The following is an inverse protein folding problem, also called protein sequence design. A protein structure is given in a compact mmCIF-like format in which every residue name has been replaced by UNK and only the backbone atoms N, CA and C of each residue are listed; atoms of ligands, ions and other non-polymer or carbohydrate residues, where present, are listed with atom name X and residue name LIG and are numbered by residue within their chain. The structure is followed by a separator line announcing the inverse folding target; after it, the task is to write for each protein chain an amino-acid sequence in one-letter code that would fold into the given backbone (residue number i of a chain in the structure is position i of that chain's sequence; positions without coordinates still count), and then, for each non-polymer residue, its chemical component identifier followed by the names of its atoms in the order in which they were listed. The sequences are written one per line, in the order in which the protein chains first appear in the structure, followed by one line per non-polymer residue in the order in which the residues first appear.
data_IF_008480580747
#
_entry.id   IF_008480580747
#
_cell.length_a   1.000
_cell.length_b   1.000
_cell.length_c   1.000
_cell.angle_alpha   90.00
_cell.angle_beta   90.00
_cell.angle_gamma   90.00
#
_symmetry.space_group_name_H-M   'P 1'
#
loop_
_entity.id
_entity.type
_entity.pdbx_description
1 polymer ?
#
# COMPACT_ATOMS: atom_id res chain seq x y z
N UNK A 1 17.08 -15.97 5.96
CA UNK A 1 16.28 -15.13 6.03
C UNK A 1 16.20 -13.87 5.27
N UNK A 2 15.03 -14.16 4.32
CA UNK A 2 15.32 -13.24 2.84
C UNK A 2 14.79 -12.52 3.47
N UNK A 3 15.53 -10.83 2.51
CA UNK A 3 14.69 -9.89 3.01
C UNK A 3 13.43 -9.17 2.25
N UNK A 4 12.18 -8.80 3.12
CA UNK A 4 11.12 -8.25 2.34
C UNK A 4 11.16 -7.79 0.64
N UNK A 5 11.78 -7.46 0.83
CA UNK A 5 12.66 -6.76 -0.63
C UNK A 5 12.92 -7.63 -2.08
N UNK A 6 13.54 -9.17 -1.06
CA UNK A 6 13.99 -10.08 -2.48
C UNK A 6 12.51 -10.88 -2.66
N UNK A 7 11.84 -11.11 -1.79
CA UNK A 7 10.48 -11.96 -1.94
C UNK A 7 9.15 -11.58 -2.15
N UNK A 8 9.06 -9.91 -1.70
CA UNK A 8 7.89 -9.36 -2.07
C UNK A 8 7.98 -7.96 -3.03
N UNK A 9 8.92 -8.13 -3.61
CA UNK A 9 9.41 -6.35 -4.14
C UNK A 9 7.88 -6.27 -5.44
N UNK A 10 7.08 -7.27 -5.81
CA UNK A 10 5.81 -6.96 -6.49
C UNK A 10 4.86 -5.96 -5.82
N UNK A 11 4.65 -6.52 -4.35
CA UNK A 11 3.28 -5.95 -3.83
C UNK A 11 4.04 -4.69 -3.12
N UNK A 12 5.47 -4.53 -2.44
CA UNK A 12 6.14 -3.44 -2.31
C UNK A 12 5.49 -2.01 -3.53
N UNK A 13 6.05 -2.73 -4.67
CA UNK A 13 5.83 -1.82 -6.05
C UNK A 13 4.23 -1.71 -6.07
N UNK A 14 3.08 -2.62 -5.89
CA UNK A 14 1.65 -1.78 -5.95
C UNK A 14 1.73 -1.14 -4.99
N UNK A 15 1.88 -1.17 -3.95
CA UNK A 15 1.82 -0.28 -2.67
C UNK A 15 2.32 1.47 -3.39
N UNK A 16 3.68 1.07 -3.50
CA UNK A 16 3.93 2.70 -3.93
C UNK A 16 3.51 3.22 -5.05
N UNK A 17 3.21 2.62 -6.14
CA UNK A 17 2.34 2.89 -7.44
C UNK A 17 1.02 3.22 -6.90
N UNK A 18 0.12 2.68 -5.70
CA UNK A 18 -1.05 3.58 -5.38
C UNK A 18 -0.70 4.47 -4.47
N UNK A 19 0.40 4.68 -3.52
CA UNK A 19 0.81 6.06 -3.15
C UNK A 19 1.17 7.13 -4.18
N UNK A 20 1.86 6.63 -5.54
CA UNK A 20 2.46 7.45 -6.72
C UNK A 20 1.40 7.87 -7.13
N UNK A 21 0.54 7.08 -7.35
CA UNK A 21 -0.84 7.55 -8.29
C UNK A 21 -2.12 8.50 -7.36
N UNK A 22 -1.73 9.15 -6.63
CA UNK A 22 -2.15 9.90 -5.54
C UNK A 22 -1.18 11.40 -5.47
N UNK A 23 -0.16 10.94 -5.29
CA UNK A 23 1.01 11.94 -5.19
C UNK A 23 0.96 12.70 -6.87
N UNK A 24 0.52 11.89 -8.03
CA UNK A 24 1.06 12.23 -9.18
C UNK A 24 -0.48 13.41 -9.63
N UNK A 25 -1.49 13.02 -8.73
CA UNK A 25 -2.90 13.72 -9.52
C UNK A 25 -2.89 15.01 -8.26
N UNK A 26 -1.89 14.95 -6.79
CA UNK A 26 -2.44 15.78 -6.14
C UNK A 26 -0.87 16.19 -5.32
N UNK A 27 0.16 17.19 -5.90
CA UNK A 27 1.62 17.05 -5.79
C UNK A 27 1.94 18.24 -4.65
N UNK A 28 1.45 18.34 -3.78
CA UNK A 28 0.10 18.85 -2.11
C UNK A 28 0.42 17.36 -1.60
N UNK A 29 1.08 16.71 -1.70
CA UNK A 29 0.82 15.45 -0.63
C UNK A 29 2.26 15.33 -0.44
N UNK A 30 2.19 15.52 1.21
CA UNK A 30 3.25 14.79 2.15
C UNK A 30 3.96 13.41 2.91
N UNK A 31 4.77 13.51 2.55
CA UNK A 31 5.42 12.65 3.25
C UNK A 31 4.90 11.62 4.76
N UNK A 32 4.41 13.30 5.40
CA UNK A 32 3.00 12.88 6.28
C UNK A 32 2.23 12.01 6.30
N UNK A 33 1.57 12.68 5.21
CA UNK A 33 0.47 11.87 5.06
C UNK A 33 0.26 10.56 4.72
N UNK A 34 1.00 10.09 4.25
CA UNK A 34 1.93 8.56 3.76
C UNK A 34 1.90 7.88 4.88
N UNK A 35 2.99 8.33 5.70
CA UNK A 35 3.03 7.66 7.01
C UNK A 35 1.81 7.41 8.02
N UNK A 36 1.16 8.19 7.86
CA UNK A 36 -0.48 8.69 8.76
C UNK A 36 -1.10 7.61 8.00
N UNK A 37 -1.85 7.55 6.41
CA UNK A 37 -2.24 6.62 6.07
C UNK A 37 -1.57 5.17 6.09
N UNK A 38 -0.63 4.64 5.91
CA UNK A 38 0.10 3.68 6.17
C UNK A 38 0.25 2.79 7.62
N UNK A 39 0.51 3.63 8.40
CA UNK A 39 0.23 3.74 10.15
C UNK A 39 -0.84 3.17 10.09
N UNK A 40 -2.10 3.96 9.82
CA UNK A 40 -4.02 3.47 10.39
C UNK A 40 -3.65 2.00 9.72
N UNK A 41 -3.53 1.82 8.11
CA UNK A 41 -3.92 0.39 7.75
C UNK A 41 -3.13 -0.67 8.77
N UNK A 42 -1.35 -0.63 8.54
CA UNK A 42 -0.83 -1.48 9.45
C UNK A 42 -1.09 -1.54 11.14
N UNK A 43 -2.00 -0.67 11.77
CA UNK A 43 -2.73 -0.75 12.74
C UNK A 43 -4.45 -1.61 12.92
N UNK A 44 -4.88 -1.59 11.81
CA UNK A 44 -6.04 -1.98 11.08
C UNK A 44 -6.00 -3.61 11.13
N UNK A 45 -4.66 -3.88 10.02
CA UNK A 45 -4.81 -5.50 9.89
C UNK A 45 -4.51 -5.99 11.27
N UNK A 46 -3.40 -5.51 11.76
CA UNK A 46 -2.67 -6.25 13.06
C UNK A 46 -3.98 -6.39 14.14
N UNK A 47 -4.79 -5.18 14.04
CA UNK A 47 -6.03 -5.33 15.10
C UNK A 47 -6.88 -7.21 14.54
N UNK A 48 -6.77 -6.47 13.72
CA UNK A 48 -7.82 -8.01 12.69
C UNK A 48 -7.11 -9.34 12.99
N UNK A 49 -6.26 -9.38 13.60
CA UNK A 49 -4.88 -10.48 13.45
C UNK A 49 -6.15 -11.02 14.85
N UNK A 50 -5.87 -10.59 15.71
CA UNK A 50 -6.20 -10.58 16.63
C UNK A 50 -7.53 -10.16 17.19
N UNK A 51 -8.57 -10.47 16.47
CA UNK A 51 -10.25 -10.61 16.35
C UNK A 51 -10.59 -9.28 16.81
N UNK A 52 -10.01 -8.14 16.51
CA UNK A 52 -10.56 -6.70 16.88
C UNK A 52 -10.68 -6.14 15.95
N UNK A 53 -12.01 -5.29 15.19
CA UNK A 53 -11.64 -4.31 14.84
C UNK A 53 -11.17 -2.59 15.00
N UNK A 54 -10.98 -1.77 14.20
CA UNK A 54 -10.42 -0.61 14.63
C UNK A 54 -10.22 0.11 13.41
N UNK A 55 -11.40 1.77 13.83
CA UNK A 55 -11.39 2.05 12.71
C UNK A 55 -10.30 2.73 12.38
N UNK A 56 -10.59 3.63 10.87
CA UNK A 56 -9.04 4.15 11.33
C UNK A 56 -9.28 6.00 11.63
N UNK A 57 -8.20 6.42 11.73
CA UNK A 57 -8.36 8.11 12.46
C UNK A 57 -8.91 8.89 11.86
N UNK A 58 -9.76 10.11 12.24
CA UNK A 58 -10.15 10.91 11.35
C UNK A 58 -8.92 11.29 10.34
N UNK A 59 -9.47 11.48 9.30
CA UNK A 59 -8.63 11.58 7.56
C UNK A 59 -9.04 13.19 7.19
N UNK A 60 -8.21 13.85 6.78
CA UNK A 60 -8.84 14.94 5.26
C UNK A 60 -8.75 14.13 4.12
N UNK A 61 -9.74 14.50 3.22
CA UNK A 61 -10.02 14.35 2.10
C UNK A 61 -8.80 13.27 1.24
N UNK A 62 -7.74 14.30 1.16
CA UNK A 62 -6.09 13.85 0.70
C UNK A 62 -5.94 12.53 0.99
N UNK A 63 -5.45 12.43 2.48
CA UNK A 63 -5.61 11.18 3.41
C UNK A 63 -6.24 9.94 3.03
N UNK A 64 -7.72 10.19 3.08
CA UNK A 64 -8.73 9.43 2.91
C UNK A 64 -8.62 8.56 1.52
N UNK A 65 -8.07 9.07 0.11
CA UNK A 65 -8.16 9.15 -0.99
C UNK A 65 -6.78 8.33 -0.84
N UNK A 66 -5.55 8.45 0.05
CA UNK A 66 -4.49 7.59 0.39
C UNK A 66 -4.88 6.22 0.56
N UNK A 67 -5.34 6.40 1.64
CA UNK A 67 -5.71 5.51 2.56
C UNK A 67 -6.88 4.30 1.91
N UNK A 68 -7.85 4.86 0.68
CA UNK A 68 -8.26 3.65 0.20
C UNK A 68 -7.57 2.76 -0.97
N UNK A 69 -6.90 3.89 -1.48
CA UNK A 69 -5.68 3.56 -2.75
C UNK A 69 -4.78 2.37 -2.31
N UNK A 70 -4.75 2.46 -1.41
CA UNK A 70 -3.20 1.53 -0.60
C UNK A 70 -3.64 0.57 0.01
N UNK A 71 -4.99 0.65 0.55
CA UNK A 71 -6.23 -0.21 1.21
C UNK A 71 -6.60 -1.54 0.04
N UNK A 72 -7.31 -0.89 -1.01
CA UNK A 72 -7.68 -1.73 -2.31
C UNK A 72 -6.51 -2.49 -2.80
N UNK A 73 -5.30 -2.32 -2.87
CA UNK A 73 -4.12 -3.30 -2.92
C UNK A 73 -3.43 -3.88 -1.69
N UNK A 74 -4.10 -3.61 -1.25
CA UNK A 74 -3.89 -4.85 0.26
C UNK A 74 -4.83 -5.81 0.48
N UNK A 75 -6.05 -5.39 0.26
CA UNK A 75 -7.51 -6.48 0.20
C UNK A 75 -6.92 -7.59 -0.72
N UNK A 76 -6.62 -6.57 -2.13
CA UNK A 76 -6.19 -7.52 -3.35
C UNK A 76 -5.27 -8.69 -2.87
N UNK A 77 -4.47 -8.24 -2.36
CA UNK A 77 -3.11 -8.78 -2.33
C UNK A 77 -3.51 -9.92 -1.36
N UNK A 78 -4.62 -9.24 0.12
CA UNK A 78 -4.94 -10.66 0.80
C UNK A 78 -6.43 -11.31 -0.10
N UNK A 79 -6.50 -11.63 -1.38
CA UNK A 79 -7.50 -12.25 -2.24
C UNK A 79 -9.15 -11.78 -1.49
N UNK A 80 -9.14 -10.65 -0.88
CA UNK A 80 -10.69 -10.21 -0.19
C UNK A 80 -11.23 -9.33 -1.70
N UNK A 81 -10.75 -9.21 -2.62
CA UNK A 81 -11.24 -8.80 -4.09
C UNK A 81 -10.87 -9.41 -4.95
N UNK A 82 -10.94 -10.43 -5.62
CA UNK A 82 -10.68 -11.48 -6.56
C UNK A 82 -11.22 -10.83 -7.99
N UNK A 83 -10.18 -10.35 -8.61
CA UNK A 83 -10.10 -10.07 -10.16
C UNK A 83 -10.47 -11.01 -11.05
N UNK A 84 -12.10 -11.18 -11.91
CA UNK A 84 -12.12 -12.13 -12.47
C UNK A 84 -12.71 -11.79 -13.85
N UNK A 85 -12.63 -12.50 -14.81
CA UNK A 85 -12.41 -12.42 -16.39
C UNK A 85 -13.25 -13.42 -16.83
N UNK A 86 -14.24 -13.05 -17.48
CA UNK A 86 -15.12 -13.92 -18.39
C UNK A 86 -14.78 -13.91 -19.60
N UNK A 87 -14.38 -15.32 -19.98
CA UNK A 87 -13.96 -15.63 -21.04
C UNK A 87 -14.99 -15.67 -22.04
N UNK A 88 -15.33 -16.15 -23.61
CA UNK A 88 -15.86 -15.76 -24.56
C UNK A 88 -16.99 -17.17 -24.88
N UNK A 89 -16.20 -18.29 -24.10
CA UNK A 89 -17.08 -19.25 -23.55
C UNK A 89 -18.33 -19.32 -22.05
N UNK A 90 -17.79 -18.03 -21.26
CA UNK A 90 -18.42 -17.95 -20.43
C UNK A 90 -17.80 -18.63 -19.28
N UNK A 91 -16.79 -19.23 -19.62
CA UNK A 91 -15.82 -19.11 -17.94
C UNK A 91 -15.29 -18.30 -17.09
N UNK A 92 -15.61 -18.23 -16.37
CA UNK A 92 -14.91 -17.20 -15.21
C UNK A 92 -13.29 -17.55 -14.55
N UNK A 93 -12.24 -16.76 -15.19
CA UNK A 93 -11.30 -17.22 -15.06
C UNK A 93 -10.27 -16.05 -13.75
N UNK A 94 -10.15 -16.88 -12.69
CA UNK A 94 -9.44 -16.43 -11.50
C UNK A 94 -8.32 -15.94 -11.98
N UNK A 95 -7.88 -14.29 -11.81
CA UNK A 95 -6.89 -13.56 -12.29
C UNK A 95 -6.19 -13.42 -10.96
N UNK A 96 -6.75 -13.06 -10.09
CA UNK A 96 -5.82 -13.25 -8.39
C UNK A 96 -4.57 -13.91 -8.24
N UNK A 97 -3.66 -13.08 -7.59
CA UNK A 97 -2.63 -13.70 -7.28
C UNK A 97 -2.98 -14.56 -6.27
N UNK A 98 -2.23 -15.62 -5.91
CA UNK A 98 -2.03 -16.31 -4.47
C UNK A 98 -2.31 -15.33 -3.41
N UNK A 99 -3.18 -15.88 -2.29
CA UNK A 99 -3.33 -14.48 -0.86
C UNK A 99 -2.46 -14.83 -0.46
N UNK A 100 -1.80 -13.50 -0.12
CA UNK A 100 -0.62 -13.56 0.99
C UNK A 100 -1.42 -13.45 2.50
N UNK A 101 -0.50 -13.89 3.41
CA UNK A 101 -1.12 -13.55 5.07
C UNK A 101 -0.80 -11.88 5.27
N UNK A 102 -1.64 -11.73 6.32
CA UNK A 102 -1.36 -10.58 6.94
C UNK A 102 -0.45 -10.03 7.92
N UNK A 103 0.75 -11.68 8.22
CA UNK A 103 1.68 -11.09 8.52
C UNK A 103 2.93 -10.35 7.59
N UNK A 104 3.02 -10.94 6.01
CA UNK A 104 3.66 -10.84 4.63
C UNK A 104 3.07 -8.82 4.71
N UNK A 105 2.03 -8.76 4.65
CA UNK A 105 0.98 -7.38 4.25
C UNK A 105 1.12 -6.76 4.96
N UNK A 106 1.58 -6.69 6.09
CA UNK A 106 2.17 -5.73 7.74
C UNK A 106 3.71 -5.77 7.47
N UNK A 107 4.76 -6.66 6.69
CA UNK A 107 5.73 -6.75 6.43
C UNK A 107 6.74 -5.33 5.43
N UNK A 108 5.23 -5.45 4.48
CA UNK A 108 5.64 -5.03 3.44
C UNK A 108 5.47 -3.12 3.93
N UNK A 109 3.94 -3.25 4.29
CA UNK A 109 3.63 -1.92 5.07
C UNK A 109 4.92 -1.60 5.97
N UNK A 110 4.97 -2.22 6.71
CA UNK A 110 6.29 -1.73 7.50
C UNK A 110 7.46 -1.32 6.87
N UNK A 111 7.79 -1.98 5.92
CA UNK A 111 9.03 -1.63 5.35
C UNK A 111 8.78 -0.47 4.25
N UNK A 112 8.21 -0.13 3.82
CA UNK A 112 7.63 0.90 3.00
C UNK A 112 7.59 2.46 4.22
N UNK A 113 7.23 2.32 5.22
CA UNK A 113 7.00 3.27 6.81
C UNK A 113 9.04 3.53 6.45
N UNK A 114 9.31 2.33 6.78
CA UNK A 114 11.05 2.48 6.83
C UNK A 114 11.76 3.43 5.61
N UNK A 115 11.15 2.83 4.80
CA UNK A 115 11.64 4.07 3.64
C UNK A 115 10.68 5.46 3.27
N UNK A 116 9.56 5.35 3.70
CA UNK A 116 9.57 6.95 4.37
C UNK A 116 10.06 7.86 5.29
N UNK A 117 10.20 7.48 6.70
CA UNK A 117 11.00 8.13 7.28
C UNK A 117 12.64 8.25 6.59
N UNK A 118 13.13 7.23 6.33
CA UNK A 118 14.23 7.86 5.84
C UNK A 118 14.46 9.13 4.88
N UNK A 119 14.05 8.57 4.01
CA UNK A 119 13.78 9.87 2.33
C UNK A 119 13.47 10.69 3.40
N UNK A 120 12.03 10.86 4.32
CA UNK A 120 11.50 12.31 4.95
C UNK A 120 13.54 13.36 5.44
N UNK A 121 13.79 12.25 6.16
CA UNK A 121 14.74 12.88 6.47
C UNK A 121 16.10 13.40 5.93
N UNK A 122 16.22 12.67 4.70
CA UNK A 122 17.24 12.67 3.71
C UNK A 122 16.72 14.33 2.53
N UNK A 123 15.52 13.99 2.37
CA UNK A 123 14.95 15.01 1.13
C UNK A 123 13.26 15.86 1.89
N UNK A 124 13.41 15.80 3.18
CA UNK A 124 12.50 16.84 3.83
C UNK A 124 11.05 16.21 3.35
N UNK A 125 10.00 17.23 3.47
CA UNK A 125 8.42 16.63 3.52
C UNK A 125 7.92 16.08 2.51
N UNK A 126 8.61 15.63 1.44
CA UNK A 126 8.19 15.39 0.18
C UNK A 126 9.09 14.56 -0.59
N UNK A 127 10.37 14.38 0.29
CA UNK A 127 11.59 13.83 0.34
C UNK A 127 11.58 11.63 -0.32
N UNK A 128 10.59 11.09 0.23
CA UNK A 128 10.34 10.29 -0.13
C UNK A 128 9.36 9.66 -1.80
N UNK A 129 8.16 10.52 -1.07
CA UNK A 129 7.39 11.05 -2.24
C UNK A 129 8.63 11.06 -4.09
N UNK A 130 9.28 12.23 -3.80
CA UNK A 130 10.26 12.68 -4.77
C UNK A 130 11.19 11.45 -5.30
N UNK A 131 11.48 10.55 -4.15
CA UNK A 131 12.20 9.34 -4.09
C UNK A 131 11.46 7.96 -5.12
N UNK A 132 10.36 7.87 -4.77
CA UNK A 132 9.28 7.08 -5.51
C UNK A 132 9.01 7.22 -6.90
N UNK A 133 8.96 8.72 -7.24
CA UNK A 133 8.50 8.90 -8.19
C UNK A 133 9.45 9.19 -9.53
N UNK A 134 11.07 9.25 -8.53
CA UNK A 134 12.28 9.20 -9.92
C UNK A 134 12.39 7.63 -10.24
N UNK A 135 12.14 6.18 -9.18
CA UNK A 135 12.81 5.46 -9.56
C UNK A 135 11.78 4.28 -9.68
N UNK A 136 10.26 4.98 -10.02
CA UNK A 136 9.11 3.66 -10.38
C UNK A 136 9.22 3.49 -11.95
N UNK A 137 10.43 3.47 -12.46
CA UNK A 137 10.23 3.25 -13.66
C UNK A 137 9.32 3.35 -15.12
N UNK A 138 8.78 4.87 -14.94
CA UNK A 138 7.79 5.54 -15.92
C UNK A 138 8.48 6.51 -16.25
#
# INVERSE_FOLDING_TARGET
MTLVEEEYLDVLQNIEWAILSVYRENPQLFDYDVDKALNALWMGYRSEQIGKAKPPPAFNELQDLLYERVRAICEWRLGRNPMQKEGEDGEVVDLSPEPLTHDVILACIKRIRKSVEFWTKEGGRQGYLYFIDRNSGL
#
